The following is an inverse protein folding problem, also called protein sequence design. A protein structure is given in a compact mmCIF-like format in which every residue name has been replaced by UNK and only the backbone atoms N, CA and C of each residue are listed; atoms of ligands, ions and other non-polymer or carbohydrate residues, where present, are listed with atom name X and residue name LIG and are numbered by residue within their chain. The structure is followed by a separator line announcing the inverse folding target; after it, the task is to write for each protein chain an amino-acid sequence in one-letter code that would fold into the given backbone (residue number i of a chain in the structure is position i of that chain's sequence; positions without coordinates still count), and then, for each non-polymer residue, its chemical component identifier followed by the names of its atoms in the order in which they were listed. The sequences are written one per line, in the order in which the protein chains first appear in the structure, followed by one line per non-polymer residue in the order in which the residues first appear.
data_IF_574183902180
#
_entry.id   IF_574183902180
#
_cell.length_a   1.000
_cell.length_b   1.000
_cell.length_c   1.000
_cell.angle_alpha   90.00
_cell.angle_beta   90.00
_cell.angle_gamma   90.00
#
_symmetry.space_group_name_H-M   'P 1'
#
loop_
_entity.id
_entity.type
_entity.pdbx_description
1 polymer ?
#
# COMPACT_ATOMS: atom_id res chain seq x y z
N UNK A 1 23.49 9.72 2.89
CA UNK A 1 22.85 8.71 3.37
C UNK A 1 21.31 8.47 2.39
N UNK A 2 22.13 8.24 1.38
CA UNK A 2 20.86 7.87 0.41
C UNK A 2 19.76 6.95 0.05
N UNK A 3 18.51 7.09 0.54
CA UNK A 3 17.55 5.56 0.62
C UNK A 3 17.69 5.14 -0.75
N UNK A 4 18.26 3.82 -0.05
CA UNK A 4 18.54 2.44 -1.73
C UNK A 4 16.78 2.01 -1.93
N UNK A 5 16.20 3.08 -2.59
CA UNK A 5 15.04 2.46 -3.10
C UNK A 5 15.04 1.67 -3.72
N UNK A 6 15.20 0.07 -3.01
CA UNK A 6 15.23 -1.23 -3.87
C UNK A 6 14.59 -0.94 -5.77
N UNK A 7 14.91 -1.45 -6.47
CA UNK A 7 14.42 -0.94 -7.59
C UNK A 7 13.11 -1.36 -8.16
N UNK A 8 12.11 -2.66 -7.30
CA UNK A 8 11.29 -2.94 -7.60
C UNK A 8 9.82 -2.57 -6.67
N UNK A 9 10.15 -1.18 -5.74
CA UNK A 9 9.22 -0.05 -4.88
C UNK A 9 8.68 0.45 -5.44
N UNK A 10 9.28 1.56 -6.55
CA UNK A 10 9.01 2.47 -7.49
C UNK A 10 7.69 1.93 -8.57
N UNK A 11 8.25 0.29 -9.53
CA UNK A 11 7.37 0.07 -10.39
C UNK A 11 6.69 -0.45 -9.93
N UNK A 12 5.81 -0.48 -8.49
CA UNK A 12 4.97 -1.10 -7.88
C UNK A 12 4.23 0.03 -7.49
N UNK A 13 4.63 1.28 -6.81
CA UNK A 13 3.63 2.37 -7.31
C UNK A 13 2.74 2.68 -8.09
N UNK A 14 4.38 3.10 -9.52
CA UNK A 14 3.65 3.11 -10.97
C UNK A 14 2.60 2.37 -11.11
N UNK A 15 2.66 1.11 -11.01
CA UNK A 15 1.65 0.20 -12.04
C UNK A 15 0.25 0.01 -11.13
N UNK A 16 0.60 0.84 -9.72
CA UNK A 16 -0.95 0.78 -9.02
C UNK A 16 -1.42 2.26 -9.40
N UNK A 17 -0.76 3.58 -9.30
CA UNK A 17 -1.45 4.39 -9.81
C UNK A 17 -2.04 4.72 -11.21
N UNK A 18 -1.52 3.62 -12.13
CA UNK A 18 -2.16 3.59 -13.63
C UNK A 18 -3.07 2.70 -13.37
N UNK A 19 -3.40 1.96 -12.04
CA UNK A 19 -4.40 1.16 -11.90
C UNK A 19 -5.65 2.16 -11.50
N UNK A 20 -5.67 3.24 -11.06
CA UNK A 20 -6.23 4.35 -11.08
C UNK A 20 -6.82 3.88 -9.38
N UNK A 21 -5.96 3.33 -8.61
CA UNK A 21 -5.57 3.53 -6.78
C UNK A 21 -5.77 4.18 -6.46
N UNK A 22 -6.31 4.78 -5.44
CA UNK A 22 -5.79 6.36 -4.64
C UNK A 22 -4.64 6.18 -3.97
N UNK A 23 -3.51 7.09 -3.91
CA UNK A 23 -2.28 6.83 -3.10
C UNK A 23 -2.28 6.58 -1.69
N UNK A 24 -3.15 6.75 -1.12
CA UNK A 24 -3.71 6.79 0.30
C UNK A 24 -3.94 5.22 0.64
N UNK A 25 -4.69 4.24 -0.83
CA UNK A 25 -5.25 2.87 -0.65
C UNK A 25 -3.65 2.43 -0.65
N UNK A 26 -2.86 3.09 -0.93
CA UNK A 26 -1.60 1.79 -1.70
C UNK A 26 -0.63 2.23 -0.38
N UNK A 27 -0.86 3.23 0.27
CA UNK A 27 -0.12 3.34 1.61
C UNK A 27 -0.47 2.63 2.53
N UNK A 28 -1.81 2.24 2.42
CA UNK A 28 -2.69 1.41 3.81
C UNK A 28 -1.81 -0.27 3.16
N UNK A 29 -2.05 -0.43 2.36
CA UNK A 29 -1.09 -1.71 1.73
C UNK A 29 0.26 -2.07 2.50
N UNK A 30 1.28 -0.83 1.99
CA UNK A 30 2.37 -0.98 2.18
C UNK A 30 2.24 -0.92 4.03
N UNK A 31 1.74 0.12 4.99
CA UNK A 31 1.26 -0.27 5.82
C UNK A 31 1.08 -1.64 6.77
N UNK A 32 -0.01 -2.17 6.14
CA UNK A 32 -0.33 -3.15 6.38
C UNK A 32 0.74 -4.67 6.00
N UNK A 33 1.70 -4.54 5.20
CA UNK A 33 2.50 -4.85 5.18
C UNK A 33 3.55 -5.08 6.18
N UNK A 34 3.98 -3.95 6.98
CA UNK A 34 4.91 -3.10 7.27
C UNK A 34 4.63 -3.55 8.89
N UNK A 35 3.00 -4.23 9.17
CA UNK A 35 2.66 -4.64 10.29
C UNK A 35 2.90 -3.66 11.00
N UNK A 36 2.51 -1.69 10.41
CA UNK A 36 2.56 -0.78 11.17
C UNK A 36 1.03 -0.19 11.68
N UNK A 37 0.53 -0.85 12.72
CA UNK A 37 -0.91 -0.52 13.56
C UNK A 37 -1.30 0.97 13.38
N UNK A 38 -0.63 1.91 14.20
CA UNK A 38 -0.70 3.65 14.16
C UNK A 38 -1.10 3.94 12.55
N UNK A 39 0.01 3.60 12.29
CA UNK A 39 -0.25 4.11 10.53
C UNK A 39 -1.13 3.54 9.49
N UNK A 40 -1.76 2.46 9.97
CA UNK A 40 -2.95 1.56 9.27
C UNK A 40 -4.03 2.52 9.87
N UNK A 41 -4.45 2.76 11.08
CA UNK A 41 -5.25 3.66 11.61
C UNK A 41 -5.85 4.99 11.30
N UNK A 42 -4.70 5.56 10.83
CA UNK A 42 -4.38 7.22 9.88
C UNK A 42 -4.80 6.83 8.57
N UNK A 43 -4.27 5.88 8.28
CA UNK A 43 -4.72 5.79 6.80
C UNK A 43 -6.26 5.67 7.03
N UNK A 44 -6.64 4.76 7.47
CA UNK A 44 -8.27 4.42 7.56
C UNK A 44 -8.77 5.56 8.00
N UNK A 45 -8.77 6.56 8.77
CA UNK A 45 -9.35 7.75 9.13
C UNK A 45 -9.18 9.04 8.23
N UNK A 46 -8.28 8.60 7.49
CA UNK A 46 -7.58 9.54 5.82
C UNK A 46 -8.76 9.09 4.67
N UNK A 47 -9.72 8.07 4.83
CA UNK A 47 -10.52 7.25 4.06
C UNK A 47 -10.05 6.53 3.11
N UNK A 48 -8.89 5.96 3.41
CA UNK A 48 -8.17 4.73 2.42
C UNK A 48 -9.40 3.51 2.77
N UNK A 49 -9.14 2.82 1.31
CA UNK A 49 -10.38 1.99 0.98
C UNK A 49 -9.61 0.87 1.08
N UNK A 50 -9.75 -0.46 2.23
CA UNK A 50 -8.76 -1.69 2.11
C UNK A 50 -9.29 -2.66 1.71
N UNK A 51 -10.52 -2.16 0.69
CA UNK A 51 -11.05 -3.57 -0.22
C UNK A 51 -10.70 -3.59 -1.37
N UNK A 52 -10.05 -2.36 -1.89
CA UNK A 52 -9.31 -2.45 -3.07
C UNK A 52 -7.78 -3.32 -3.26
N UNK A 53 -8.19 -3.96 -4.67
CA UNK A 53 -6.83 -5.21 -5.15
C UNK A 53 -5.93 -4.40 -5.69
N UNK A 54 -5.00 -4.72 -5.44
CA UNK A 54 -3.44 -4.44 -5.85
C UNK A 54 -3.37 -5.16 -7.40
N UNK A 55 -2.83 -4.81 -8.20
CA UNK A 55 -2.16 -5.05 -9.33
C UNK A 55 -1.75 -6.84 -9.65
N UNK A 56 -1.57 -7.55 -8.47
CA UNK A 56 -1.48 -8.56 -7.99
C UNK A 56 -2.99 -9.87 -7.56
N UNK A 57 -3.88 -8.78 -7.29
CA UNK A 57 -4.94 -9.08 -7.01
C UNK A 57 -5.29 -9.24 -5.31
N UNK A 58 -4.33 -8.50 -4.66
CA UNK A 58 -3.88 -8.85 -3.36
C UNK A 58 -4.35 -7.60 -2.92
N UNK A 59 -5.62 -7.86 -1.48
CA UNK A 59 -5.97 -6.38 -0.77
C UNK A 59 -5.11 -6.06 0.29
N UNK A 60 -5.37 -4.79 0.82
CA UNK A 60 -4.44 -4.55 2.02
C UNK A 60 -4.01 -5.49 3.54
N UNK A 61 -5.29 -6.39 3.45
CA UNK A 61 -5.23 -7.42 4.22
C UNK A 61 -4.48 -8.99 4.28
N UNK A 62 -4.92 -8.88 2.69
CA UNK A 62 -3.77 -10.16 1.98
C UNK A 62 -2.56 -9.73 2.55
N UNK A 63 -1.80 -8.21 2.17
CA UNK A 63 -0.46 -8.29 2.20
C UNK A 63 -0.09 -8.38 3.70
N UNK A 64 -0.95 -7.56 4.80
CA UNK A 64 -0.65 -7.95 6.15
C UNK A 64 -0.46 -8.82 6.59
N UNK A 65 -1.26 -10.37 6.29
CA UNK A 65 -0.83 -11.46 6.22
C UNK A 65 0.20 -12.33 5.32
N UNK A 66 0.88 -11.61 4.64
CA UNK A 66 1.73 -12.02 3.32
C UNK A 66 3.33 -12.33 4.06
#
# INVERSE_FOLDING_TARGET
MGMLAVEGTYDKMEALLNQNIHPVDILLMLAASEGDKPKIEELLRAGADYTLKDAVGKTALDRANS
#
